data_IF_609390213227
#
_entry.id   IF_609390213227
#
_cell.length_a   1.000
_cell.length_b   1.000
_cell.length_c   1.000
_cell.angle_alpha   90.00
_cell.angle_beta   90.00
_cell.angle_gamma   90.00
#
_symmetry.space_group_name_H-M   'P 1'
#
loop_
_entity.id
_entity.type
_entity.pdbx_description
1 polymer ?
#
# COMPACT_ATOMS: atom_id res chain seq x y z
N UNK A 1 15.43 11.24 0.04
CA UNK A 1 14.46 11.01 0.70
C UNK A 1 14.14 9.52 1.86
N UNK A 2 14.62 8.67 1.27
CA UNK A 2 14.58 7.49 1.99
C UNK A 2 15.69 7.30 3.15
N UNK A 3 16.39 8.19 3.28
CA UNK A 3 17.55 8.19 4.33
C UNK A 3 17.28 8.51 5.86
N UNK A 4 16.22 9.97 5.77
CA UNK A 4 15.45 9.93 6.63
C UNK A 4 14.22 9.53 7.22
N UNK A 5 13.78 8.80 6.04
CA UNK A 5 12.32 8.12 6.02
C UNK A 5 12.57 7.02 7.08
N UNK A 6 13.68 6.06 6.99
CA UNK A 6 13.90 4.80 7.94
C UNK A 6 13.56 5.09 9.47
N UNK A 7 15.05 6.18 9.90
CA UNK A 7 15.02 6.70 11.45
C UNK A 7 13.58 7.10 12.02
N UNK A 8 12.59 7.66 10.63
CA UNK A 8 11.20 8.56 11.47
C UNK A 8 10.50 7.04 11.48
N UNK A 9 10.91 6.16 10.34
CA UNK A 9 9.59 5.26 10.51
C UNK A 9 9.79 4.02 11.45
N UNK A 10 11.19 4.02 12.12
CA UNK A 10 11.85 3.24 13.24
C UNK A 10 11.01 4.11 14.71
N UNK A 11 11.16 5.20 14.74
CA UNK A 11 11.13 5.88 15.75
C UNK A 11 9.47 5.92 15.98
N UNK A 12 8.40 6.07 14.59
CA UNK A 12 7.17 5.84 14.80
C UNK A 12 7.00 4.48 15.78
N UNK A 13 7.34 3.32 15.12
CA UNK A 13 7.26 1.88 15.46
C UNK A 13 7.40 1.75 16.97
N UNK A 14 9.11 2.61 17.19
CA UNK A 14 9.38 2.69 18.62
C UNK A 14 8.02 2.86 19.96
N UNK A 15 7.52 4.25 19.29
CA UNK A 15 6.44 5.20 20.12
C UNK A 15 5.27 3.86 20.31
N UNK A 16 5.12 3.62 18.90
CA UNK A 16 3.44 2.53 18.99
C UNK A 16 4.10 1.27 19.95
N UNK A 17 5.46 0.68 19.65
CA UNK A 17 5.49 -0.44 20.91
C UNK A 17 5.40 -0.12 22.50
N UNK A 18 6.35 0.82 22.85
CA UNK A 18 6.65 1.41 24.24
C UNK A 18 5.91 2.43 24.37
N UNK A 19 5.40 3.80 24.00
CA UNK A 19 4.94 4.78 24.46
C UNK A 19 3.25 4.63 24.14
N UNK A 20 2.61 3.68 23.90
CA UNK A 20 1.15 3.25 24.05
C UNK A 20 0.83 2.85 25.29
N UNK A 21 -0.60 3.88 25.65
CA UNK A 21 -0.93 3.97 26.95
C UNK A 21 -1.07 2.43 27.41
N UNK A 22 -1.39 1.78 28.56
CA UNK A 22 -1.95 0.60 28.74
C UNK A 22 -3.59 0.47 28.35
N UNK A 23 -4.39 1.57 28.67
CA UNK A 23 -6.13 1.45 28.36
C UNK A 23 -5.71 1.75 26.53
N UNK A 24 -5.35 1.44 25.87
CA UNK A 24 -5.21 1.34 24.84
C UNK A 24 -4.53 0.04 23.81
N UNK A 25 -4.64 -0.72 24.78
CA UNK A 25 -3.73 -1.96 24.19
C UNK A 25 -4.23 -2.58 23.13
N UNK A 26 -6.07 -2.79 23.17
CA UNK A 26 -6.65 -3.74 22.32
C UNK A 26 -6.63 -3.26 20.79
N UNK A 27 -5.88 -1.56 20.53
CA UNK A 27 -5.91 -0.94 19.33
C UNK A 27 -4.10 -1.04 18.98
N UNK A 28 -2.89 -1.43 20.19
CA UNK A 28 -1.66 -1.84 19.77
C UNK A 28 -1.34 -2.28 18.53
N UNK A 29 -1.83 -3.32 18.61
CA UNK A 29 -1.40 -4.43 17.15
C UNK A 29 -1.90 -4.16 16.52
N UNK A 30 -3.06 -3.21 15.73
CA UNK A 30 -3.94 -2.66 14.63
C UNK A 30 -3.25 -1.59 14.32
N UNK A 31 -2.90 -0.75 15.58
CA UNK A 31 -1.72 0.45 14.79
C UNK A 31 -0.29 -0.07 14.71
N UNK A 32 0.34 -1.18 14.54
CA UNK A 32 1.29 -1.61 14.43
C UNK A 32 1.18 -2.15 13.35
N UNK A 33 0.17 -2.94 12.90
CA UNK A 33 0.01 -3.69 11.49
C UNK A 33 -0.14 -2.21 10.10
N UNK A 34 -0.90 -1.21 10.89
CA UNK A 34 -0.91 -0.46 9.98
C UNK A 34 0.27 -0.13 9.37
N UNK A 35 1.07 0.58 10.96
CA UNK A 35 2.31 1.42 10.65
C UNK A 35 3.35 0.48 9.77
N UNK A 36 3.36 -0.91 10.42
CA UNK A 36 4.43 -1.69 9.47
C UNK A 36 3.86 -1.25 8.26
N UNK A 37 2.93 -1.64 7.15
CA UNK A 37 2.11 -1.74 5.62
C UNK A 37 2.32 -0.61 5.09
N UNK A 38 2.21 0.67 5.84
CA UNK A 38 2.42 1.90 5.67
C UNK A 38 3.85 2.25 5.44
N UNK A 39 4.82 1.94 6.02
CA UNK A 39 6.35 1.66 6.18
C UNK A 39 6.94 1.52 5.29
N UNK A 40 6.05 -0.16 4.90
CA UNK A 40 6.55 -0.68 3.55
C UNK A 40 6.36 0.00 2.29
N UNK A 41 5.10 0.09 2.33
CA UNK A 41 4.31 1.39 0.83
C UNK A 41 5.62 2.77 0.49
N UNK A 42 5.62 3.47 1.94
CA UNK A 42 6.29 4.38 1.65
C UNK A 42 7.38 3.98 0.98
N UNK A 43 8.33 3.22 1.63
CA UNK A 43 9.50 2.74 0.99
C UNK A 43 9.77 1.87 -0.03
N UNK A 44 8.63 1.60 -0.07
CA UNK A 44 8.46 1.17 -2.12
C UNK A 44 8.28 2.28 -3.03
N UNK A 45 7.79 3.24 -2.50
CA UNK A 45 7.32 4.40 -3.58
C UNK A 45 8.55 5.29 -3.52
N UNK A 46 9.26 5.46 -2.09
CA UNK A 46 10.66 6.51 -2.14
C UNK A 46 11.71 5.65 -2.60
N UNK A 47 11.79 4.38 -2.74
CA UNK A 47 12.97 3.81 -3.07
C UNK A 47 13.37 3.17 -4.05
N UNK A 48 12.40 2.05 -4.37
CA UNK A 48 11.67 0.92 -4.63
C UNK A 48 11.66 1.68 -6.09
N UNK A 49 10.34 2.07 -6.68
CA UNK A 49 9.71 2.28 -7.62
C UNK A 49 9.88 3.57 -7.97
N UNK A 50 10.26 4.75 -7.45
CA UNK A 50 10.18 6.59 -7.27
C UNK A 50 9.38 6.61 -8.65
N UNK A 51 7.79 6.78 -8.87
CA UNK A 51 7.40 7.22 -9.92
C UNK A 51 7.22 8.16 -10.41
N UNK A 52 8.09 8.00 -11.57
CA UNK A 52 8.43 9.53 -12.36
C UNK A 52 6.64 9.84 -13.30
N UNK A 53 6.44 10.67 -13.31
CA UNK A 53 4.84 11.52 -13.94
C UNK A 53 4.98 12.43 -14.94
N UNK A 54 5.01 11.95 -16.10
CA UNK A 54 5.05 12.41 -17.48
C UNK A 54 3.95 13.54 -17.48
N UNK A 55 3.53 14.89 -17.50
CA UNK A 55 2.75 15.68 -17.85
C UNK A 55 3.11 16.09 -18.93
N UNK A 56 2.00 16.82 -19.68
CA UNK A 56 0.59 16.35 -19.43
C UNK A 56 -0.16 14.80 -19.92
N UNK A 57 0.64 13.92 -20.32
CA UNK A 57 0.40 13.06 -20.29
C UNK A 57 -0.09 11.98 -20.03
N UNK A 58 0.44 12.01 -18.43
CA UNK A 58 -0.42 11.08 -17.13
C UNK A 58 0.21 9.80 -17.75
N UNK A 59 1.56 9.67 -17.62
CA UNK A 59 2.00 8.33 -18.11
C UNK A 59 2.82 8.53 -16.81
N UNK A 60 3.13 7.28 -15.88
CA UNK A 60 4.10 6.80 -15.13
C UNK A 60 4.84 6.06 -15.00
N UNK A 61 6.12 6.74 -15.12
CA UNK A 61 7.45 5.41 -15.42
C UNK A 61 8.24 5.32 -14.00
N UNK A 62 8.91 4.06 -13.56
CA UNK A 62 9.39 3.91 -12.33
C UNK A 62 10.99 3.85 -12.96
N UNK A 63 11.38 4.81 -11.81
CA UNK A 63 13.03 5.14 -12.09
C UNK A 63 13.67 4.50 -10.80
N UNK A 64 13.00 4.12 -10.19
CA UNK A 64 13.70 3.63 -9.03
C UNK A 64 14.69 2.09 -8.73
N UNK A 65 15.02 1.86 -7.70
CA UNK A 65 16.32 0.40 -7.70
C UNK A 65 15.31 -0.81 -8.68
N UNK A 66 14.26 -0.85 -8.48
CA UNK A 66 14.05 -2.03 -8.90
C UNK A 66 14.10 -2.29 -10.44
N UNK A 67 14.36 -0.93 -10.95
CA UNK A 67 14.58 -0.68 -12.34
C UNK A 67 16.03 -0.78 -12.99
N UNK A 68 16.90 -0.77 -12.01
CA UNK A 68 18.32 -1.33 -11.58
C UNK A 68 18.51 -2.58 -11.93
N UNK A 69 17.89 -3.37 -11.19
CA UNK A 69 17.87 -5.01 -11.26
C UNK A 69 17.26 -5.24 -12.01
N UNK A 70 16.40 -4.50 -13.42
CA UNK A 70 16.02 -4.79 -14.82
C UNK A 70 14.55 -5.42 -14.37
N UNK A 71 14.04 -5.27 -13.30
CA UNK A 71 12.19 -5.75 -12.86
C UNK A 71 11.00 -4.90 -13.66
N UNK A 72 10.72 -6.10 -15.00
CA UNK A 72 9.40 -4.57 -15.46
C UNK A 72 8.75 -3.90 -14.63
N UNK A 73 8.33 -2.59 -15.80
CA UNK A 73 7.71 -1.84 -14.92
C UNK A 73 6.34 -2.59 -14.34
N UNK A 74 5.09 -3.43 -15.11
CA UNK A 74 4.39 -3.68 -15.14
C UNK A 74 4.22 -4.55 -13.41
N UNK A 75 5.36 -5.19 -13.39
CA UNK A 75 5.36 -5.75 -11.80
C UNK A 75 5.38 -4.90 -10.95
N UNK A 76 6.42 -3.49 -10.92
CA UNK A 76 6.41 -2.84 -9.74
C UNK A 76 5.40 -2.00 -9.74
N UNK A 77 4.47 -1.57 -10.65
CA UNK A 77 3.33 -0.86 -10.52
C UNK A 77 2.14 -1.78 -10.00
N UNK A 78 2.16 -2.96 -10.15
CA UNK A 78 1.55 -3.71 -9.60
C UNK A 78 1.62 -4.25 -8.31
N UNK A 79 2.71 -4.48 -7.97
CA UNK A 79 3.31 -4.45 -6.16
C UNK A 79 2.85 -3.08 -5.15
N UNK A 80 2.96 -2.35 -6.11
CA UNK A 80 2.62 -0.57 -5.40
C UNK A 80 1.04 -0.82 -5.16
N UNK A 81 0.12 -0.70 -6.07
CA UNK A 81 -1.29 -1.10 -5.92
C UNK A 81 -1.67 -2.09 -4.89
N UNK A 82 -1.22 -3.17 -4.97
CA UNK A 82 -1.48 -4.37 -4.00
C UNK A 82 -1.02 -3.97 -2.36
N UNK A 83 0.42 -3.09 -2.01
CA UNK A 83 0.24 -2.03 -0.85
C UNK A 83 -0.55 -1.20 -0.82
N UNK A 84 -0.99 -0.23 -1.92
CA UNK A 84 -1.83 0.45 -1.30
C UNK A 84 -3.26 -0.33 -0.53
N UNK A 85 -3.96 -0.75 -1.34
CA UNK A 85 -5.08 -1.51 -0.75
C UNK A 85 -4.66 -2.75 0.63
N UNK A 86 -3.36 -2.74 0.36
CA UNK A 86 -3.10 -3.80 1.65
C UNK A 86 -3.43 -2.77 3.27
N UNK A 87 -2.59 -1.19 2.78
CA UNK A 87 -2.24 -0.59 4.15
C UNK A 87 -4.42 0.23 4.06
N UNK A 88 -4.83 0.36 2.95
CA UNK A 88 -6.63 0.44 3.38
C UNK A 88 -7.09 -0.45 3.59
N UNK A 89 -6.95 -2.11 3.90
CA UNK A 89 -7.09 -3.01 4.78
C UNK A 89 -6.83 -2.75 6.21
N UNK A 90 -5.62 -2.45 6.35
CA UNK A 90 -4.76 -2.35 7.76
C UNK A 90 -5.42 -1.03 8.48
N UNK A 91 -6.12 -0.07 7.64
CA UNK A 91 -6.94 1.23 8.27
C UNK A 91 -8.20 0.48 8.52
N UNK A 92 -8.83 -0.38 7.68
CA UNK A 92 -10.47 -0.72 7.92
C UNK A 92 -10.25 -1.78 9.22
N UNK A 93 -9.07 -1.98 9.18
CA UNK A 93 -8.39 -2.95 11.06
C UNK A 93 -8.16 -2.31 12.05
N UNK A 94 -8.46 -0.71 12.00
CA UNK A 94 -9.18 -0.19 13.31
C UNK A 94 -9.81 0.73 13.32
N UNK A 95 -10.42 0.59 12.42
CA UNK A 95 -12.00 1.36 12.45
C UNK A 95 -12.88 0.55 12.47
N UNK A 96 -12.14 -1.17 12.56
CA UNK A 96 -13.61 -2.08 12.83
C UNK A 96 -12.99 -2.98 13.65
N UNK A 97 -11.45 -2.56 14.72
CA UNK A 97 -11.65 -2.82 16.06
C UNK A 97 -12.03 -1.85 17.24
N UNK A 98 -11.96 -0.85 16.99
CA UNK A 98 -13.05 0.54 17.16
C UNK A 98 -14.55 0.49 17.53
N UNK A 99 -14.70 -0.31 16.18
CA UNK A 99 -16.37 -1.17 16.24
C UNK A 99 -16.56 -1.70 17.20
N UNK A 100 -15.98 -2.91 16.75
CA UNK A 100 -16.08 -4.32 18.32
C UNK A 100 -15.69 -3.51 19.36
N UNK A 101 -15.11 -2.35 19.74
CA UNK A 101 -15.03 -1.99 21.36
C UNK A 101 -16.23 -1.32 21.58
N UNK A 102 -17.09 -0.79 20.70
CA UNK A 102 -18.05 0.17 21.56
C UNK A 102 -19.05 -0.10 21.57
N UNK A 103 -19.57 -1.17 20.23
CA UNK A 103 -21.22 -1.27 19.71
C UNK A 103 -20.91 -2.73 20.06
N UNK A 104 -20.61 -3.70 20.39
CA UNK A 104 -20.18 -5.34 19.60
C UNK A 104 -20.59 -5.81 21.07
N UNK A 105 -22.30 -6.16 21.24
CA UNK A 105 -22.32 -7.12 22.76
C UNK A 105 -22.29 -8.32 22.44
N UNK A 106 -22.69 -8.66 20.68
CA UNK A 106 -22.62 -10.39 20.17
C UNK A 106 -21.78 -11.47 19.65
N UNK A 107 -21.87 -12.37 20.48
CA UNK A 107 -20.70 -13.39 20.46
C UNK A 107 -20.48 -13.98 19.09
N UNK A 108 -21.16 -13.56 18.22
CA UNK A 108 -21.45 -14.41 17.00
C UNK A 108 -19.85 -13.21 15.52
N UNK A 109 -20.20 -11.98 15.67
CA UNK A 109 -19.35 -10.97 15.70
C UNK A 109 -17.90 -11.34 15.91
N UNK A 110 -17.42 -11.88 17.13
CA UNK A 110 -16.27 -11.66 17.50
C UNK A 110 -15.40 -13.02 16.82
N UNK A 111 -16.33 -13.96 16.09
CA UNK A 111 -15.30 -14.99 15.58
C UNK A 111 -15.36 -15.03 13.59
N UNK A 112 -16.59 -14.40 13.31
CA UNK A 112 -16.78 -13.53 12.04
C UNK A 112 -15.90 -12.81 11.28
N UNK A 113 -15.31 -11.86 12.51
CA UNK A 113 -14.40 -10.54 12.29
C UNK A 113 -12.95 -11.16 11.25
N UNK A 114 -12.58 -12.33 11.83
CA UNK A 114 -11.57 -12.57 11.46
C UNK A 114 -11.17 -13.10 10.43
N UNK A 115 -12.34 -14.04 9.88
CA UNK A 115 -12.63 -13.75 8.57
C UNK A 115 -12.46 -13.13 7.74
N UNK A 116 -13.70 -12.46 7.84
CA UNK A 116 -14.05 -10.59 7.61
C UNK A 116 -12.00 -9.89 7.08
N UNK A 117 -11.73 -10.30 8.26
CA UNK A 117 -10.09 -9.74 8.04
C UNK A 117 -9.25 -10.25 6.87
N UNK A 118 -9.12 -11.72 6.85
CA UNK A 118 -8.55 -12.29 5.91
C UNK A 118 -9.21 -12.76 4.47
N UNK A 119 -10.47 -12.09 4.29
CA UNK A 119 -10.97 -11.81 3.08
C UNK A 119 -10.95 -10.89 2.64
N UNK A 120 -10.53 -9.69 3.05
CA UNK A 120 -9.99 -8.36 3.05
C UNK A 120 -8.45 -8.36 1.81
N UNK A 121 -7.65 -9.11 2.82
CA UNK A 121 -6.67 -9.26 2.61
C UNK A 121 -6.32 -10.00 1.58
N UNK A 122 -6.81 -11.39 1.23
CA UNK A 122 -7.10 -12.21 0.09
C UNK A 122 -7.50 -10.66 -1.15
N UNK A 123 -8.75 -10.37 -0.45
CA UNK A 123 -9.53 -9.54 -1.88
C UNK A 123 -8.40 -8.50 -2.35
N UNK A 124 -7.39 -7.30 -1.08
CA UNK A 124 -6.70 -6.57 -1.57
C UNK A 124 -5.45 -7.32 -3.10
N UNK A 125 -4.85 -8.60 -2.60
CA UNK A 125 -4.06 -9.09 -3.08
C UNK A 125 -4.07 -9.37 -4.32
N UNK A 126 -5.71 -9.70 -4.79
CA UNK A 126 -6.25 -10.47 -6.21
C UNK A 126 -6.66 -9.62 -6.89
N UNK A 127 -7.05 -8.63 -6.26
CA UNK A 127 -8.09 -7.84 -7.00
C UNK A 127 -7.32 -7.03 -8.51
N UNK A 128 -6.33 -6.84 -8.13
CA UNK A 128 -5.23 -6.74 -9.41
C UNK A 128 -4.81 -7.45 -10.09
N UNK A 129 -5.27 -8.59 -9.99
CA UNK A 129 -4.38 -9.35 -10.97
C UNK A 129 -4.88 -9.71 -11.75
N UNK A 130 -6.54 -9.43 -12.77
CA UNK A 130 -6.56 -9.45 -13.68
C UNK A 130 -6.42 -8.40 -14.23
N UNK A 131 -6.26 -7.27 -13.81
CA UNK A 131 -5.42 -5.72 -14.44
C UNK A 131 -4.13 -6.26 -14.57
N UNK A 132 -3.13 -6.87 -13.53
CA UNK A 132 -2.09 -6.92 -14.12
C UNK A 132 -2.11 -8.54 -15.14
N UNK A 133 -2.74 -9.25 -15.80
CA UNK A 133 -2.51 -9.85 -16.71
C UNK A 133 -3.33 -9.53 -18.15
N UNK A 134 -4.00 -8.68 -18.33
CA UNK A 134 -4.54 -8.36 -19.39
C UNK A 134 -4.28 -6.52 -19.59
N UNK A 135 -2.94 -6.34 -18.89
CA UNK A 135 -1.99 -5.48 -19.18
C UNK A 135 -1.75 -5.38 -20.87
N UNK A 136 -2.56 -4.48 -21.62
CA UNK A 136 -1.90 -3.84 -23.05
C UNK A 136 -0.87 -3.82 -23.42
N UNK A 137 -0.05 -4.06 -25.08
CA UNK A 137 0.96 -3.44 -25.19
C UNK A 137 1.06 -2.10 -24.99
N UNK A 138 2.10 -1.89 -24.61
CA UNK A 138 2.94 -0.48 -24.48
C UNK A 138 3.05 0.61 -25.35
N UNK A 139 3.23 -0.31 -26.72
CA UNK A 139 3.77 0.45 -27.67
C UNK A 139 3.07 1.65 -28.20
N UNK A 140 1.66 0.99 -28.33
CA UNK A 140 0.96 2.49 -28.87
C UNK A 140 0.49 3.27 -28.09
N UNK A 141 0.51 3.04 -26.67
CA UNK A 141 0.71 4.11 -25.61
C UNK A 141 1.51 5.25 -25.50
N UNK A 142 2.75 4.39 -26.01
CA UNK A 142 3.79 4.71 -25.71
C UNK A 142 3.90 6.33 -27.32
N UNK A 143 3.67 5.48 -28.40
CA UNK A 143 3.40 6.32 -29.43
C UNK A 143 2.57 7.74 -29.37
N UNK A 144 1.26 7.41 -29.09
CA UNK A 144 0.42 8.44 -28.69
C UNK A 144 1.47 9.70 -27.39
N UNK A 145 1.90 8.78 -26.38
CA UNK A 145 2.91 10.06 -25.60
C UNK A 145 3.64 10.71 -26.46
N UNK A 146 4.34 10.38 -26.76
CA UNK A 146 5.38 11.49 -27.45
C UNK A 146 5.02 12.22 -28.54
N UNK A 147 4.04 11.29 -29.91
CA UNK A 147 3.09 12.55 -30.38
C UNK A 147 2.31 13.99 -29.69
N UNK A 148 1.81 13.69 -28.66
CA UNK A 148 1.14 14.63 -27.44
C UNK A 148 2.09 15.62 -26.97
N UNK A 149 3.46 15.08 -26.75
CA UNK A 149 4.49 16.17 -26.35
C UNK A 149 5.19 17.17 -27.48
N UNK A 150 5.12 16.19 -28.56
CA UNK A 150 5.75 17.34 -29.35
C UNK A 150 4.70 18.31 -30.14
N UNK A 151 3.13 17.72 -30.16
CA UNK A 151 2.39 19.21 -30.27
C UNK A 151 1.94 20.00 -29.62
N UNK A 152 3.06 20.35 -28.17
CA UNK A 152 3.26 21.08 -27.65
C UNK A 152 4.12 22.03 -27.61
#
# INVERSE_FOLDING_TARGET
MTFLEVPIHLFGAYCILYKTPHSMKSVKLSMLNLHFWSSVLDLTISALTTPFIMLPVIAGYPLGLLKLFGIPTAYQTFIVFVLCTTVGVAILGIFENRYYLLFVTDNFWKKTRIWFYISNYVLAALFFVPLFLFVPEQEEALKKAFDTIYLL
#
